data_IF_178107914386
#
_entry.id   IF_178107914386
#
_cell.length_a   1.000
_cell.length_b   1.000
_cell.length_c   1.000
_cell.angle_alpha   90.00
_cell.angle_beta   90.00
_cell.angle_gamma   90.00
#
_symmetry.space_group_name_H-M   'P 1'
#
loop_
_entity.id
_entity.type
_entity.pdbx_description
1 polymer ?
#
# COMPACT_ATOMS: atom_id res chain seq x y z
N UNK A 1 7.35 -15.88 18.82
CA UNK A 1 6.55 -14.45 19.59
C UNK A 1 7.33 -13.55 18.16
N UNK A 2 6.41 -12.26 17.73
CA UNK A 2 7.04 -11.75 17.04
C UNK A 2 8.00 -10.36 17.42
N UNK A 3 8.41 -10.51 18.82
CA UNK A 3 9.56 -9.79 19.03
C UNK A 3 10.67 -10.46 19.30
N UNK A 4 10.87 -11.85 19.28
CA UNK A 4 11.76 -12.39 19.48
C UNK A 4 11.95 -13.10 17.58
N UNK A 5 11.04 -11.91 17.01
CA UNK A 5 11.61 -12.06 15.03
C UNK A 5 12.51 -11.20 15.14
N UNK A 6 14.17 -11.22 14.38
CA UNK A 6 14.83 -9.76 14.19
C UNK A 6 14.42 -8.72 13.79
N UNK A 7 14.04 -7.83 14.36
CA UNK A 7 13.39 -6.71 13.81
C UNK A 7 14.49 -6.44 12.49
N UNK A 8 14.09 -6.79 10.87
CA UNK A 8 15.11 -6.52 10.38
C UNK A 8 15.38 -4.42 10.50
N UNK A 9 16.38 -4.59 9.96
CA UNK A 9 16.93 -2.82 9.81
C UNK A 9 15.79 -2.13 8.44
N UNK A 10 14.53 -2.16 8.66
CA UNK A 10 13.32 -1.59 7.45
C UNK A 10 12.07 -2.79 7.21
N UNK A 11 12.47 -3.36 7.59
CA UNK A 11 11.32 -4.51 6.54
C UNK A 11 11.09 -6.25 6.33
N UNK A 12 9.79 -7.01 6.88
CA UNK A 12 9.59 -8.06 6.95
C UNK A 12 10.19 -8.75 5.43
N UNK A 13 11.21 -9.91 5.66
CA UNK A 13 11.34 -10.42 4.31
C UNK A 13 10.27 -11.41 4.06
N UNK A 14 9.24 -11.59 3.38
CA UNK A 14 9.01 -12.68 2.69
C UNK A 14 10.10 -13.62 1.99
N UNK A 15 9.90 -15.10 2.27
CA UNK A 15 10.65 -15.98 2.15
C UNK A 15 10.43 -15.71 0.77
N UNK A 16 11.60 -15.35 0.12
CA UNK A 16 12.15 -15.18 -1.64
C UNK A 16 12.07 -16.35 -1.76
N UNK A 17 10.49 -16.27 -2.78
CA UNK A 17 10.65 -18.08 -4.04
C UNK A 17 11.89 -17.95 -4.70
N UNK A 18 12.42 -19.44 -4.55
CA UNK A 18 13.55 -19.40 -5.54
C UNK A 18 13.63 -18.59 -6.82
N UNK A 19 14.37 -18.10 -7.55
CA UNK A 19 14.32 -16.80 -8.13
C UNK A 19 14.84 -17.25 -9.65
N UNK A 20 15.11 -18.47 -9.45
CA UNK A 20 15.85 -18.52 -10.60
C UNK A 20 15.11 -19.57 -12.07
N UNK A 21 13.74 -20.12 -10.99
CA UNK A 21 12.88 -20.63 -11.99
C UNK A 21 11.79 -19.56 -12.82
N UNK A 22 11.86 -18.55 -12.01
CA UNK A 22 10.46 -17.65 -12.32
C UNK A 22 10.40 -16.32 -12.91
N UNK A 23 11.75 -15.91 -12.82
CA UNK A 23 11.82 -14.86 -13.94
C UNK A 23 11.23 -14.64 -15.43
N UNK A 24 9.84 -14.00 -15.33
CA UNK A 24 9.48 -13.90 -16.72
C UNK A 24 8.04 -15.07 -17.05
N UNK A 25 8.22 -15.99 -15.99
CA UNK A 25 6.65 -17.18 -16.00
C UNK A 25 5.67 -16.81 -14.91
N UNK A 26 4.84 -16.28 -14.82
CA UNK A 26 3.30 -16.22 -13.73
C UNK A 26 3.47 -17.39 -13.45
N UNK A 27 3.82 -18.34 -12.55
CA UNK A 27 3.68 -19.48 -11.47
C UNK A 27 2.47 -19.04 -10.66
N UNK A 28 1.22 -19.95 -11.44
CA UNK A 28 -0.18 -19.32 -11.16
C UNK A 28 -0.20 -20.45 -9.57
N UNK A 29 -0.34 -19.86 -8.55
CA UNK A 29 -0.21 -20.25 -7.13
C UNK A 29 -1.90 -20.73 -7.30
N UNK A 30 -2.72 -21.91 -7.21
CA UNK A 30 -3.70 -22.29 -6.76
C UNK A 30 -4.08 -22.21 -5.25
N UNK A 31 -5.13 -21.99 -4.64
CA UNK A 31 -5.61 -21.93 -2.97
C UNK A 31 -5.07 -23.23 -2.86
N UNK A 32 -5.80 -24.44 -3.63
CA UNK A 32 -5.35 -25.82 -3.07
C UNK A 32 -4.15 -26.10 -2.95
N UNK A 33 -3.02 -25.39 -4.29
CA UNK A 33 -1.61 -25.94 -3.89
C UNK A 33 -1.18 -24.97 -2.72
N UNK A 34 -1.46 -23.68 -2.09
CA UNK A 34 -1.28 -23.07 -1.01
C UNK A 34 -1.22 -23.73 0.35
N UNK A 35 -1.91 -24.47 0.02
CA UNK A 35 -3.32 -25.52 1.71
C UNK A 35 -2.52 -26.66 1.29
N UNK A 36 -2.28 -27.36 0.56
CA UNK A 36 -1.09 -28.28 0.29
C UNK A 36 0.55 -28.00 0.67
N UNK A 37 0.79 -26.57 0.72
CA UNK A 37 2.26 -26.26 1.34
C UNK A 37 1.61 -26.32 2.42
N UNK A 38 0.88 -26.28 3.64
CA UNK A 38 0.76 -25.72 4.87
C UNK A 38 0.15 -24.60 5.29
N UNK A 39 -0.42 -23.73 4.13
CA UNK A 39 -0.73 -22.50 4.43
C UNK A 39 -2.23 -22.52 4.79
N UNK A 40 -2.96 -21.58 5.50
CA UNK A 40 -3.87 -21.58 6.06
C UNK A 40 -5.02 -20.76 5.34
N UNK A 41 -6.06 -21.61 4.82
CA UNK A 41 -6.90 -20.46 4.09
C UNK A 41 -7.97 -19.38 5.30
N UNK A 42 -8.11 -18.36 5.53
CA UNK A 42 -8.59 -17.41 6.10
C UNK A 42 -9.79 -17.34 5.02
N UNK A 43 -11.06 -17.59 5.20
CA UNK A 43 -12.35 -17.30 4.58
C UNK A 43 -12.50 -15.87 5.30
N UNK A 44 -13.46 -14.61 4.57
CA UNK A 44 -13.35 -13.07 4.65
C UNK A 44 -14.53 -12.93 3.80
N UNK A 45 -15.53 -12.53 4.77
CA UNK A 45 -16.84 -11.82 4.43
C UNK A 45 -16.66 -10.17 3.82
N UNK A 46 -15.57 -9.50 3.87
CA UNK A 46 -15.36 -8.35 4.12
C UNK A 46 -16.06 -7.05 5.03
N UNK A 47 -16.87 -7.79 5.77
CA UNK A 47 -17.17 -6.84 6.50
C UNK A 47 -17.21 -7.35 8.02
N UNK A 48 -16.54 -8.17 8.49
CA UNK A 48 -16.24 -8.21 10.19
C UNK A 48 -15.19 -8.21 10.01
N UNK A 49 -14.55 -7.76 10.72
CA UNK A 49 -12.89 -7.09 10.54
C UNK A 49 -12.72 -8.26 11.27
N UNK A 50 -11.29 -8.83 10.85
CA UNK A 50 -11.00 -10.20 11.65
C UNK A 50 -9.58 -10.08 12.07
N UNK A 51 -9.17 -9.58 13.24
CA UNK A 51 -7.46 -9.18 13.82
C UNK A 51 -6.45 -10.84 13.38
N UNK A 52 -5.51 -10.59 12.97
CA UNK A 52 -4.27 -12.04 12.88
C UNK A 52 -3.55 -11.26 14.24
N UNK A 53 -3.47 -12.63 15.25
CA UNK A 53 -2.80 -12.15 16.18
C UNK A 53 -1.43 -13.15 16.27
N UNK A 54 -0.77 -12.87 16.69
CA UNK A 54 0.66 -14.13 17.53
C UNK A 54 0.42 -14.89 18.43
N UNK A 55 1.05 -15.63 18.47
CA UNK A 55 1.28 -16.90 19.92
C UNK A 55 1.30 -15.86 21.11
N UNK A 56 1.33 -14.30 21.19
CA UNK A 56 1.03 -13.48 22.55
C UNK A 56 0.12 -12.54 22.41
N UNK A 57 -0.94 -13.10 21.71
CA UNK A 57 -2.49 -11.91 21.18
C UNK A 57 -1.55 -10.87 20.62
N UNK A 58 -0.81 -10.38 19.53
CA UNK A 58 -0.28 -9.60 19.44
C UNK A 58 -1.01 -8.89 17.71
N UNK A 59 -1.82 -8.47 17.42
CA UNK A 59 -2.07 -7.81 16.29
C UNK A 59 -1.11 -7.43 15.03
N UNK A 60 -0.89 -8.39 13.65
CA UNK A 60 0.35 -8.42 12.88
C UNK A 60 -0.39 -7.71 12.22
N UNK A 61 -1.59 -7.80 11.61
CA UNK A 61 -2.19 -7.96 10.55
C UNK A 61 -3.95 -7.88 10.89
N UNK A 62 -4.95 -6.94 10.20
CA UNK A 62 -6.24 -6.85 9.89
C UNK A 62 -6.79 -7.57 8.91
N UNK A 63 -7.83 -8.15 8.14
CA UNK A 63 -8.96 -8.44 7.45
C UNK A 63 -9.33 -6.64 7.73
N UNK A 64 -9.44 -5.99 7.65
CA UNK A 64 -10.63 -4.39 8.23
C UNK A 64 -11.59 -4.53 7.24
N UNK A 65 -12.88 -4.64 7.86
CA UNK A 65 -14.64 -4.61 7.28
C UNK A 65 -14.32 -3.46 6.77
N UNK A 66 -15.00 -3.31 5.82
CA UNK A 66 -15.72 -2.39 4.91
C UNK A 66 -16.47 -0.90 5.51
N UNK A 67 -16.56 0.28 5.62
CA UNK A 67 -17.34 1.16 6.08
C UNK A 67 -18.73 0.50 6.14
N UNK A 68 -19.18 1.44 7.26
CA UNK A 68 -20.67 0.88 7.29
C UNK A 68 -21.80 2.22 6.90
N UNK A 69 -21.41 1.88 5.13
CA UNK A 69 -22.28 2.86 4.12
C UNK A 69 -22.94 2.16 3.14
N UNK A 70 -24.30 2.31 2.46
CA UNK A 70 -25.05 1.57 1.36
C UNK A 70 -24.27 1.50 -0.32
N UNK A 71 -23.48 0.57 0.11
CA UNK A 71 -22.70 0.18 -0.65
C UNK A 71 -21.73 0.62 -1.55
N UNK A 72 -21.58 2.12 -1.20
CA UNK A 72 -20.94 3.24 -1.70
C UNK A 72 -19.38 3.11 -1.59
N UNK A 73 -19.10 2.39 -0.67
CA UNK A 73 -17.27 2.23 -0.41
C UNK A 73 -17.24 1.22 -1.69
N UNK A 74 -18.23 -0.05 -1.56
CA UNK A 74 -18.25 -1.22 -2.46
C UNK A 74 -17.68 -0.53 -4.29
N UNK A 75 -18.66 0.47 -4.30
CA UNK A 75 -18.46 1.26 -5.35
C UNK A 75 -17.55 1.84 -5.86
N UNK A 76 -16.96 2.48 -4.83
CA UNK A 76 -15.72 3.53 -4.44
C UNK A 76 -14.37 2.71 -5.11
N UNK A 77 -14.57 1.71 -4.71
CA UNK A 77 -13.38 0.73 -4.79
C UNK A 77 -13.43 0.31 -6.27
N UNK A 78 -14.65 -0.45 -6.75
CA UNK A 78 -14.60 -0.86 -8.30
C UNK A 78 -14.43 0.59 -9.36
N UNK A 79 -15.00 1.45 -9.13
CA UNK A 79 -14.10 2.82 -9.83
C UNK A 79 -12.95 3.32 -9.67
N UNK A 80 -12.22 3.30 -8.39
CA UNK A 80 -10.86 3.72 -8.57
C UNK A 80 -10.41 2.36 -9.14
N UNK A 81 -10.61 0.38 -9.27
CA UNK A 81 -9.81 0.02 -9.78
C UNK A 81 -9.66 0.14 -11.11
N UNK A 82 -11.07 0.30 -11.89
CA UNK A 82 -11.29 0.50 -13.45
C UNK A 82 -10.58 1.93 -14.42
N UNK A 83 -10.98 2.92 -12.93
CA UNK A 83 -9.81 4.41 -13.11
C UNK A 83 -8.41 3.76 -13.47
N UNK A 84 -8.16 3.23 -11.99
CA UNK A 84 -6.59 3.13 -12.19
C UNK A 84 -6.20 1.96 -13.72
N UNK A 85 -7.13 0.98 -13.88
CA UNK A 85 -6.65 -0.11 -14.81
C UNK A 85 -6.47 0.94 -16.11
N UNK A 86 -7.78 1.94 -16.55
CA UNK A 86 -7.74 3.04 -17.69
C UNK A 86 -6.21 3.49 -17.85
N UNK A 87 -6.09 4.25 -16.82
CA UNK A 87 -5.34 5.05 -16.66
C UNK A 87 -3.91 4.04 -17.20
N UNK A 88 -3.83 3.11 -16.90
CA UNK A 88 -2.55 1.77 -16.88
C UNK A 88 -2.79 1.06 -18.47
N UNK A 89 -3.80 1.55 -19.38
CA UNK A 89 -3.42 0.97 -20.57
C UNK A 89 -3.38 2.22 -21.54
N UNK A 90 -3.68 3.59 -20.91
CA UNK A 90 -3.42 4.60 -21.86
C UNK A 90 -2.21 5.23 -21.69
N UNK A 91 -1.79 4.65 -20.85
CA UNK A 91 -0.08 5.28 -20.65
C UNK A 91 1.02 4.32 -21.11
N UNK A 92 2.11 4.84 -21.68
CA UNK A 92 3.06 4.78 -22.03
C UNK A 92 4.19 4.69 -20.65
N UNK A 93 4.54 3.25 -19.56
CA UNK A 93 5.33 3.25 -19.23
C UNK A 93 6.95 2.34 -19.71
N UNK A 94 8.18 2.59 -19.51
CA UNK A 94 8.99 2.29 -20.16
C UNK A 94 9.20 1.18 -19.63
N UNK A 95 10.22 -0.30 -20.19
CA UNK A 95 10.23 -1.43 -19.52
C UNK A 95 10.48 -1.28 -18.41
N UNK A 96 11.61 -0.46 -17.91
CA UNK A 96 12.28 -0.81 -16.46
C UNK A 96 10.68 -0.12 -15.68
N UNK A 97 9.89 0.45 -15.62
CA UNK A 97 8.69 0.34 -14.79
C UNK A 97 7.96 -0.83 -14.73
N UNK A 98 8.18 -1.35 -15.87
CA UNK A 98 7.12 -2.55 -16.24
C UNK A 98 7.82 -3.73 -15.51
N UNK A 99 9.10 -4.05 -15.39
CA UNK A 99 9.92 -5.05 -15.03
C UNK A 99 10.45 -5.19 -13.52
N UNK A 100 9.86 -5.61 -12.56
CA UNK A 100 10.85 -5.00 -11.08
C UNK A 100 10.50 -6.09 -10.28
N UNK A 101 11.44 -6.18 -8.88
CA UNK A 101 11.51 -7.45 -7.95
C UNK A 101 9.39 -7.82 -7.46
N UNK A 102 8.82 -6.64 -7.77
CA UNK A 102 7.52 -6.96 -7.45
C UNK A 102 6.45 -7.45 -8.19
N UNK A 103 6.74 -7.75 -9.18
CA UNK A 103 5.68 -8.31 -10.95
C UNK A 103 6.09 -7.61 -11.72
N UNK A 104 5.62 -7.88 -12.95
CA UNK A 104 5.72 -7.47 -14.32
C UNK A 104 4.08 -6.85 -14.56
N UNK A 105 4.42 -5.44 -14.08
CA UNK A 105 3.31 -4.54 -14.09
C UNK A 105 3.96 -2.82 -13.77
N UNK A 106 3.28 -2.25 -14.43
CA UNK A 106 3.55 -0.79 -14.21
C UNK A 106 3.40 -0.29 -12.91
N UNK A 107 4.62 0.17 -11.92
CA UNK A 107 4.09 1.21 -10.62
C UNK A 107 5.01 2.47 -11.08
N UNK A 108 4.35 3.16 -10.15
CA UNK A 108 4.60 4.10 -9.69
C UNK A 108 4.81 4.83 -8.29
N UNK A 109 5.56 5.09 -7.72
CA UNK A 109 5.37 6.03 -6.21
C UNK A 109 5.33 7.61 -6.07
N UNK A 110 4.42 7.41 -5.35
CA UNK A 110 4.19 9.55 -5.14
C UNK A 110 4.47 9.43 -3.60
N UNK A 111 4.86 10.84 -3.35
CA UNK A 111 4.65 11.19 -2.04
C UNK A 111 6.08 11.57 -2.08
N UNK A 112 6.19 12.20 -0.31
CA UNK A 112 7.41 12.00 0.58
C UNK A 112 8.40 10.81 0.28
N UNK A 113 10.01 11.23 0.04
CA UNK A 113 10.82 10.14 0.35
C UNK A 113 12.30 11.08 0.85
N UNK A 114 12.88 10.24 1.55
CA UNK A 114 13.75 10.22 2.18
C UNK A 114 14.77 9.24 2.13
N UNK A 115 15.70 9.55 0.78
CA UNK A 115 16.90 8.28 -0.22
C UNK A 115 18.13 8.36 1.05
N UNK A 116 18.64 7.60 0.42
CA UNK A 116 19.97 6.88 0.48
C UNK A 116 20.96 7.93 0.99
N UNK A 117 21.20 9.22 1.98
CA UNK A 117 21.81 10.07 1.78
C UNK A 117 21.55 11.48 1.96
N UNK A 118 20.29 11.59 1.62
CA UNK A 118 19.46 13.01 1.44
C UNK A 118 19.19 13.06 2.71
N UNK A 119 19.68 14.71 3.51
CA UNK A 119 19.26 15.02 4.75
C UNK A 119 17.77 15.88 4.94
N UNK A 120 17.17 16.22 3.61
CA UNK A 120 15.91 17.17 3.52
C UNK A 120 15.44 15.76 2.50
N UNK A 121 14.04 15.86 3.14
CA UNK A 121 13.03 15.44 2.58
C UNK A 121 12.44 15.76 1.22
N UNK A 122 12.25 15.26 0.49
CA UNK A 122 11.79 15.87 -1.08
C UNK A 122 10.51 15.00 -1.45
N UNK A 123 9.73 15.94 -2.43
CA UNK A 123 8.48 14.80 -3.11
C UNK A 123 9.64 13.86 -4.36
N UNK A 124 9.04 12.72 -4.50
CA UNK A 124 9.08 12.03 -5.65
C UNK A 124 8.89 13.09 -7.05
N UNK A 125 10.27 12.71 -7.68
CA UNK A 125 9.79 13.65 -9.02
C UNK A 125 9.67 11.96 -9.95
N UNK A 126 8.52 12.87 -10.50
CA UNK A 126 7.40 12.06 -11.42
C UNK A 126 7.88 11.75 -13.07
N UNK A 127 8.02 12.61 -13.43
CA UNK A 127 8.96 13.56 -14.70
C UNK A 127 7.45 13.43 -15.49
N UNK A 128 7.71 12.57 -16.81
CA UNK A 128 6.71 12.88 -17.33
C UNK A 128 5.05 12.16 -16.96
N UNK A 129 5.44 11.38 -15.84
CA UNK A 129 3.86 11.01 -15.29
C UNK A 129 3.11 11.70 -13.84
N UNK A 130 3.77 13.11 -14.10
CA UNK A 130 3.60 13.94 -12.78
C UNK A 130 1.81 14.66 -13.36
N UNK A 131 1.50 14.76 -14.48
CA UNK A 131 -0.04 14.96 -15.10
C UNK A 131 -0.81 13.50 -14.81
N UNK A 132 -0.29 12.36 -15.03
CA UNK A 132 -1.18 11.14 -14.07
C UNK A 132 -1.23 11.33 -13.12
N UNK A 133 -0.55 11.10 -12.17
CA UNK A 133 -0.42 11.50 -10.67
C UNK A 133 -1.22 12.37 -10.00
N UNK A 134 -1.58 13.68 -10.73
CA UNK A 134 -2.39 14.43 -10.21
C UNK A 134 -3.50 13.73 -10.58
N UNK A 135 -4.13 13.57 -11.35
CA UNK A 135 -5.17 12.80 -11.78
C UNK A 135 -5.74 12.00 -10.83
N UNK A 136 -4.34 10.64 -10.64
CA UNK A 136 -5.22 9.72 -9.57
C UNK A 136 -5.00 10.49 -8.07
N UNK A 137 -4.25 11.33 -7.88
CA UNK A 137 -4.18 11.50 -6.51
C UNK A 137 -5.73 12.63 -6.17
N UNK A 138 -6.34 13.38 -7.12
CA UNK A 138 -7.13 13.95 -7.43
C UNK A 138 -8.75 13.10 -7.60
N UNK A 139 -8.49 12.00 -8.03
CA UNK A 139 -9.53 10.99 -8.05
C UNK A 139 -10.43 10.79 -6.91
N UNK A 140 -11.57 11.24 -6.52
CA UNK A 140 -12.53 11.39 -5.08
C UNK A 140 -12.67 9.57 -4.48
N UNK A 141 -13.25 8.71 -5.41
CA UNK A 141 -12.99 6.97 -5.29
C UNK A 141 -11.59 6.55 -4.87
N UNK A 142 -10.59 7.25 -5.61
CA UNK A 142 -8.75 6.82 -4.71
C UNK A 142 -8.62 7.37 -3.23
N UNK A 143 -9.10 8.81 -3.13
CA UNK A 143 -9.08 9.55 -1.87
C UNK A 143 -9.99 8.88 -0.86
N UNK A 144 -10.94 8.39 -0.99
CA UNK A 144 -11.84 7.63 -0.11
C UNK A 144 -11.52 6.61 0.08
N UNK A 145 -10.58 5.69 -0.38
CA UNK A 145 -9.70 4.45 -0.26
C UNK A 145 -8.71 5.09 0.74
N UNK A 146 -8.23 5.82 0.40
CA UNK A 146 -6.66 6.38 1.21
C UNK A 146 -6.83 7.01 2.78
N UNK A 147 -8.44 7.80 2.57
CA UNK A 147 -8.52 8.10 4.14
C UNK A 147 -9.44 6.61 4.66
N UNK A 148 -10.28 5.81 4.24
CA UNK A 148 -10.61 4.86 5.11
C UNK A 148 -9.28 3.89 5.45
N UNK A 149 -8.27 4.02 4.74
CA UNK A 149 -6.88 2.72 5.21
C UNK A 149 -6.53 3.64 6.19
N UNK A 150 -6.32 4.85 6.42
CA UNK A 150 -6.00 6.27 7.50
C UNK A 150 -7.10 5.40 8.97
N UNK A 151 -8.38 5.68 8.03
CA UNK A 151 -9.00 5.89 9.71
C UNK A 151 -9.38 3.79 10.20
N UNK A 152 -8.78 2.90 9.27
CA UNK A 152 -8.18 1.65 9.50
C UNK A 152 -7.33 1.35 10.67
N UNK A 153 -5.98 2.38 10.38
CA UNK A 153 -5.24 2.49 11.23
C UNK A 153 -4.67 3.18 12.28
N UNK A 154 -5.74 4.18 12.51
CA UNK A 154 -6.44 5.01 13.73
C UNK A 154 -7.11 4.01 14.40
N UNK A 155 -7.74 3.53 13.82
CA UNK A 155 -8.73 2.20 15.17
C UNK A 155 -7.87 0.97 15.56
N UNK A 156 -7.06 0.25 14.68
CA UNK A 156 -6.31 -0.92 15.21
C UNK A 156 -5.29 -0.84 15.82
N UNK A 157 -4.02 0.41 15.65
CA UNK A 157 -2.62 0.88 15.70
C UNK A 157 -3.10 2.40 16.01
N UNK A 158 -3.86 2.40 17.20
CA UNK A 158 -4.03 3.99 17.76
C UNK A 158 -2.87 4.79 18.21
N UNK A 159 -1.54 3.53 18.89
CA UNK A 159 -0.29 4.53 19.49
C UNK A 159 0.51 4.86 18.46
N UNK A 160 0.41 4.06 16.97
CA UNK A 160 1.73 4.01 16.30
C UNK A 160 0.78 5.00 15.05
N UNK A 161 -0.84 4.90 14.94
CA UNK A 161 -1.38 6.30 13.98
C UNK A 161 -0.75 7.81 14.62
N UNK A 162 -0.87 7.66 16.03
CA UNK A 162 -0.57 9.01 16.69
C UNK A 162 1.13 9.32 16.37
N UNK A 163 2.00 8.51 16.62
CA UNK A 163 3.00 8.54 15.83
C UNK A 163 3.51 8.98 14.55
N UNK A 164 3.03 8.55 13.74
CA UNK A 164 2.28 8.71 12.36
C UNK A 164 2.09 10.49 12.07
N UNK A 165 0.72 11.06 13.21
CA UNK A 165 0.40 12.19 13.09
C UNK A 165 1.36 13.09 13.51
N UNK A 166 2.10 12.76 14.47
CA UNK A 166 2.97 14.06 15.23
C UNK A 166 4.23 14.12 14.60
N UNK A 167 5.02 12.75 13.63
CA UNK A 167 5.72 13.11 13.09
C UNK A 167 5.57 14.05 11.48
N UNK A 168 4.34 13.51 11.09
CA UNK A 168 4.05 14.15 10.02
C UNK A 168 3.53 15.53 10.27
N UNK A 169 3.57 16.44 11.52
CA UNK A 169 3.18 17.09 11.54
C UNK A 169 4.82 18.01 12.30
N UNK A 170 4.96 17.57 13.24
CA UNK A 170 6.90 17.87 13.13
C UNK A 170 7.63 18.29 11.83
N UNK A 171 7.65 17.23 10.92
CA UNK A 171 8.14 17.79 9.61
C UNK A 171 7.06 18.79 8.58
N UNK A 172 5.87 18.83 8.70
CA UNK A 172 5.40 20.16 8.15
C UNK A 172 5.92 21.11 9.29
N UNK A 173 5.80 21.67 10.03
CA UNK A 173 6.05 22.62 10.86
C UNK A 173 8.05 22.89 10.63
N UNK A 174 9.02 21.90 10.56
CA UNK A 174 10.25 22.18 10.05
C UNK A 174 10.18 22.64 7.91
N UNK A 175 9.77 22.07 7.57
CA UNK A 175 9.53 22.01 6.02
C UNK A 175 8.22 22.29 5.27
N UNK A 176 7.49 23.85 5.75
CA UNK A 176 5.78 23.91 5.38
C UNK A 176 6.20 23.63 3.75
N UNK A 177 6.45 23.58 3.10
CA UNK A 177 6.26 23.68 1.92
C UNK A 177 5.91 21.53 1.51
N UNK A 178 5.95 20.75 2.17
CA UNK A 178 6.21 19.63 1.98
C UNK A 178 4.27 19.15 2.06
N UNK A 179 4.49 18.54 0.66
CA UNK A 179 2.97 18.07 0.48
C UNK A 179 2.67 16.70 0.82
N UNK A 180 1.13 16.54 1.09
CA UNK A 180 0.94 14.95 1.42
C UNK A 180 0.11 14.74 0.18
N UNK A 181 0.01 13.12 -0.19
CA UNK A 181 -0.49 12.77 -1.94
C UNK A 181 -2.13 12.68 -1.08
N UNK A 182 -2.87 12.53 -0.36
CA UNK A 182 -3.94 13.05 0.18
C UNK A 182 -4.06 13.06 1.31
N UNK A 183 -5.17 14.24 1.49
CA UNK A 183 -5.49 15.20 2.26
C UNK A 183 -5.69 14.83 3.87
N UNK A 184 -6.32 13.83 3.95
CA UNK A 184 -7.12 13.33 5.26
C UNK A 184 -6.44 11.23 5.76
N UNK A 185 -4.63 11.27 4.38
CA UNK A 185 -3.90 10.26 4.97
C UNK A 185 -2.97 10.41 5.81
N UNK A 186 -2.51 9.83 7.01
CA UNK A 186 -1.68 9.76 7.75
C UNK A 186 -0.12 9.43 6.76
N UNK A 187 -0.41 8.88 5.91
CA UNK A 187 0.81 7.93 4.96
C UNK A 187 1.45 8.75 3.73
N UNK A 188 2.75 9.17 4.42
CA UNK A 188 3.39 10.35 3.77
C UNK A 188 3.61 9.58 2.70
N UNK A 189 3.63 8.62 1.73
CA UNK A 189 3.74 7.92 0.02
C UNK A 189 2.72 7.32 0.44
N UNK A 190 2.63 7.14 -1.62
CA UNK A 190 1.51 5.93 -1.75
C UNK A 190 2.36 5.29 -3.24
N UNK A 191 1.38 4.10 -3.53
CA UNK A 191 1.88 3.75 -4.89
C UNK A 191 1.00 2.67 -5.66
N UNK A 192 0.82 3.63 -6.86
CA UNK A 192 -0.24 3.00 -7.68
C UNK A 192 0.27 1.66 -8.54
N UNK A 193 0.14 1.00 -8.58
CA UNK A 193 0.03 -0.35 -9.09
C UNK A 193 -0.83 -0.68 -10.09
N UNK A 194 -0.48 -0.54 -11.76
CA UNK A 194 -1.19 -0.84 -13.13
C UNK A 194 -1.02 -2.18 -13.55
N UNK A 195 -1.42 -3.81 -12.75
CA UNK A 195 -1.24 -4.69 -13.01
C UNK A 195 -2.70 -5.73 -12.46
#
# INVERSE_FOLDING_TARGET
DASTLPAAQGAYGGKTEQLDETRGKKKCWTVMKLITLGLQLIKWDGRTAHPLVDRAGRIFAILARQPDDDDSYTVSVSEAYAYIKACGATTYFPPEMRCHRRGLFAAINVGLSLGKGATVPSWLDNKKHTPLVSQLLGNSHITRMANFASSVFATWVPRLHRHYVDNNASLRTRFPDLRQPFPQSVFASTAFNFG
#
